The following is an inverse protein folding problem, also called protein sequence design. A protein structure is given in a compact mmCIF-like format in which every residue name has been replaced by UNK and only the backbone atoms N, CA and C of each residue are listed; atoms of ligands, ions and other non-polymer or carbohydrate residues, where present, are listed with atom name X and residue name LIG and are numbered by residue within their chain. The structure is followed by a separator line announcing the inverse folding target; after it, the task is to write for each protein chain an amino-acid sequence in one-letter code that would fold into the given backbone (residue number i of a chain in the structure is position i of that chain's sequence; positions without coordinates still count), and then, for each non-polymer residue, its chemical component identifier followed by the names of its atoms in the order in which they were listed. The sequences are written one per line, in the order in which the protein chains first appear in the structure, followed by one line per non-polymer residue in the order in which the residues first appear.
data_IF_771901760602
#
_entry.id   IF_771901760602
#
_cell.length_a   1.000
_cell.length_b   1.000
_cell.length_c   1.000
_cell.angle_alpha   90.00
_cell.angle_beta   90.00
_cell.angle_gamma   90.00
#
_symmetry.space_group_name_H-M   'P 1'
#
loop_
_entity.id
_entity.type
_entity.pdbx_description
1 polymer ?
#
# COMPACT_ATOMS: atom_id res chain seq x y z
N UNK A 1 -3.34 -63.77 12.01
CA UNK A 1 -1.46 -63.64 12.35
C UNK A 1 -1.36 -62.58 13.45
N UNK A 2 -0.95 -63.32 15.03
CA UNK A 2 0.22 -63.89 15.62
C UNK A 2 1.34 -62.36 15.22
N UNK A 3 2.36 -62.11 15.62
CA UNK A 3 2.59 -62.30 17.01
C UNK A 3 3.85 -61.62 17.09
N UNK A 4 3.89 -61.21 18.95
CA UNK A 4 5.40 -61.60 19.38
C UNK A 4 6.64 -60.67 19.43
N UNK A 5 6.63 -59.80 20.39
CA UNK A 5 8.38 -59.05 21.29
C UNK A 5 9.39 -58.67 20.97
N UNK A 6 9.80 -57.60 20.85
CA UNK A 6 11.08 -57.58 21.98
C UNK A 6 11.51 -55.90 21.78
N UNK A 7 12.22 -55.36 23.15
CA UNK A 7 12.70 -55.64 24.03
C UNK A 7 12.89 -54.77 25.52
N UNK A 8 12.28 -54.72 26.76
CA UNK A 8 12.95 -53.99 27.47
C UNK A 8 13.77 -55.27 28.24
N UNK A 9 14.81 -54.49 27.93
CA UNK A 9 15.95 -55.16 29.37
C UNK A 9 17.11 -53.74 29.71
N UNK A 10 16.83 -53.54 30.75
CA UNK A 10 17.64 -53.93 31.79
C UNK A 10 19.07 -52.69 32.03
N UNK A 11 18.50 -52.31 33.68
CA UNK A 11 19.66 -51.85 34.58
C UNK A 11 18.87 -51.31 35.94
N UNK A 12 18.01 -52.84 37.08
CA UNK A 12 19.01 -52.92 38.06
C UNK A 12 20.32 -51.98 38.74
N UNK A 13 19.93 -51.60 39.52
CA UNK A 13 20.73 -52.05 40.71
C UNK A 13 20.62 -51.29 42.31
N UNK A 14 19.70 -52.33 43.18
CA UNK A 14 20.18 -51.86 44.67
C UNK A 14 19.29 -50.60 45.03
N UNK A 15 18.60 -50.92 46.60
CA UNK A 15 18.20 -52.02 47.58
C UNK A 15 17.46 -51.42 48.62
N UNK A 16 15.99 -52.24 48.03
CA UNK A 16 15.20 -52.06 49.05
C UNK A 16 14.32 -53.68 49.05
N UNK A 17 15.35 -54.62 50.02
CA UNK A 17 15.08 -56.04 49.74
C UNK A 17 15.92 -56.72 50.75
N UNK A 18 15.06 -56.14 51.86
CA UNK A 18 15.07 -57.50 53.16
C UNK A 18 13.93 -57.47 54.19
N UNK A 19 12.61 -57.57 53.76
CA UNK A 19 11.43 -58.30 54.19
C UNK A 19 11.35 -59.33 53.74
N UNK A 20 11.70 -60.68 53.37
CA UNK A 20 11.36 -62.20 53.46
C UNK A 20 12.21 -62.63 54.03
N UNK A 21 11.44 -63.61 55.45
CA UNK A 21 12.32 -64.72 56.18
C UNK A 21 11.41 -65.31 56.43
N UNK A 22 10.36 -65.68 55.79
CA UNK A 22 9.41 -67.42 56.07
C UNK A 22 10.12 -68.25 56.16
N UNK A 23 10.21 -69.11 57.46
CA UNK A 23 10.73 -70.57 57.53
C UNK A 23 10.84 -70.76 59.41
N UNK A 24 9.74 -70.77 60.62
CA UNK A 24 9.53 -71.59 61.34
C UNK A 24 8.55 -71.72 62.00
N UNK A 25 7.83 -73.03 62.39
CA UNK A 25 6.99 -72.91 63.39
C UNK A 25 6.49 -72.15 64.32
N UNK A 26 5.26 -72.22 64.95
CA UNK A 26 4.75 -71.34 66.21
C UNK A 26 5.18 -71.94 67.58
N UNK A 27 6.41 -72.11 67.73
CA UNK A 27 6.62 -72.99 69.44
C UNK A 27 5.94 -71.20 70.08
N UNK A 28 4.96 -71.66 70.81
CA UNK A 28 4.30 -71.04 72.02
C UNK A 28 5.17 -71.01 72.84
N UNK A 29 6.05 -69.77 73.14
CA UNK A 29 6.57 -69.56 74.18
C UNK A 29 6.10 -68.50 75.14
N UNK A 30 5.68 -68.82 75.90
CA UNK A 30 4.56 -68.31 77.13
C UNK A 30 4.96 -66.89 76.97
N UNK A 31 3.56 -66.03 77.12
CA UNK A 31 3.97 -64.25 76.45
C UNK A 31 4.58 -64.33 78.46
N UNK A 32 5.76 -63.78 78.04
CA UNK A 32 6.29 -62.91 79.19
C UNK A 32 5.74 -62.01 79.22
N UNK A 33 5.07 -61.11 79.86
CA UNK A 33 4.59 -59.84 80.23
C UNK A 33 5.60 -59.10 80.34
N UNK A 34 6.16 -57.81 79.17
CA UNK A 34 6.96 -57.01 79.51
C UNK A 34 6.98 -56.19 80.61
N UNK A 35 7.60 -56.34 81.53
CA UNK A 35 7.18 -55.33 82.80
C UNK A 35 7.50 -53.94 82.18
N UNK A 36 5.93 -53.34 82.47
CA UNK A 36 6.27 -51.58 82.00
C UNK A 36 7.47 -50.65 82.12
N UNK A 37 8.43 -51.20 82.94
CA UNK A 37 9.72 -50.62 82.69
C UNK A 37 9.97 -50.56 82.20
N UNK A 38 10.39 -51.96 80.85
CA UNK A 38 11.37 -52.34 79.84
C UNK A 38 10.76 -51.79 78.59
N UNK A 39 9.22 -51.28 78.83
CA UNK A 39 8.89 -50.33 77.87
C UNK A 39 9.19 -48.56 78.15
N UNK A 40 9.42 -48.16 79.16
CA UNK A 40 9.62 -46.94 79.21
C UNK A 40 11.43 -46.80 79.33
N UNK A 41 12.22 -47.48 79.32
CA UNK A 41 13.48 -47.04 79.53
C UNK A 41 14.16 -48.20 77.99
N UNK A 42 14.34 -47.74 77.26
CA UNK A 42 14.96 -47.70 76.08
C UNK A 42 15.88 -48.44 76.06
N UNK A 43 16.69 -49.63 75.89
CA UNK A 43 17.42 -50.62 75.83
C UNK A 43 18.85 -49.25 75.22
N UNK A 44 20.01 -49.24 75.12
CA UNK A 44 21.06 -48.45 74.40
C UNK A 44 21.46 -49.12 73.24
N UNK A 45 20.79 -50.52 73.30
CA UNK A 45 21.34 -51.85 71.95
C UNK A 45 20.63 -51.28 70.87
N UNK A 46 19.38 -51.34 71.19
CA UNK A 46 18.44 -50.34 70.47
C UNK A 46 18.04 -48.88 69.79
N UNK A 47 19.04 -48.20 71.02
CA UNK A 47 18.89 -46.39 70.66
C UNK A 47 19.97 -46.43 69.24
N UNK A 48 21.64 -47.07 69.20
CA UNK A 48 22.26 -46.99 68.50
C UNK A 48 21.84 -47.14 67.05
N UNK A 49 21.14 -48.43 66.80
CA UNK A 49 20.70 -48.53 65.18
C UNK A 49 19.62 -47.93 64.55
N UNK A 50 18.78 -47.24 65.44
CA UNK A 50 17.46 -46.18 65.41
C UNK A 50 18.22 -45.17 65.08
N UNK A 51 19.21 -44.46 65.87
CA UNK A 51 19.51 -43.04 65.12
C UNK A 51 20.77 -43.27 63.82
N UNK A 52 21.34 -44.54 63.96
CA UNK A 52 21.93 -44.92 62.48
C UNK A 52 20.86 -44.51 61.70
N UNK A 53 20.03 -44.89 61.60
CA UNK A 53 18.98 -45.23 60.68
C UNK A 53 17.79 -43.62 60.32
N UNK A 54 18.06 -43.01 61.59
CA UNK A 54 17.41 -41.73 61.49
C UNK A 54 18.23 -40.82 60.75
N UNK A 55 19.92 -41.11 61.07
CA UNK A 55 20.73 -39.86 60.86
C UNK A 55 20.76 -40.48 58.82
N UNK A 56 20.98 -41.70 58.41
CA UNK A 56 20.60 -42.05 56.98
C UNK A 56 19.79 -41.60 56.05
N UNK A 57 18.33 -41.29 56.76
CA UNK A 57 17.18 -40.76 55.85
C UNK A 57 17.50 -39.38 56.64
N UNK A 58 17.65 -39.00 57.29
CA UNK A 58 18.00 -37.25 57.22
C UNK A 58 19.36 -37.18 56.86
N UNK A 59 20.30 -37.71 55.89
CA UNK A 59 21.13 -37.38 54.90
C UNK A 59 20.55 -37.56 53.76
N UNK A 60 19.59 -38.28 53.42
CA UNK A 60 19.06 -38.46 52.11
C UNK A 60 18.19 -37.06 51.52
N UNK A 61 17.35 -37.15 52.74
CA UNK A 61 16.53 -35.89 52.70
C UNK A 61 17.23 -34.47 52.58
N UNK A 62 18.24 -34.33 53.65
CA UNK A 62 18.99 -32.95 53.20
C UNK A 62 19.54 -33.20 51.60
N UNK A 63 20.06 -34.14 51.32
CA UNK A 63 20.95 -33.95 49.85
C UNK A 63 19.57 -33.91 48.70
N UNK A 64 18.88 -34.64 48.98
CA UNK A 64 17.28 -34.57 47.88
C UNK A 64 16.68 -34.11 47.38
N UNK A 65 15.73 -33.79 49.07
CA UNK A 65 14.36 -32.79 49.27
C UNK A 65 14.80 -31.83 49.32
N UNK A 66 15.72 -31.15 49.85
CA UNK A 66 16.20 -29.74 50.20
C UNK A 66 16.15 -29.10 48.81
N UNK A 67 17.30 -29.32 47.36
CA UNK A 67 17.29 -28.93 46.36
C UNK A 67 15.98 -29.10 45.45
N UNK A 68 15.46 -29.90 45.90
CA UNK A 68 13.93 -29.92 44.59
C UNK A 68 13.17 -28.83 45.06
N UNK A 69 13.21 -28.69 46.41
CA UNK A 69 12.39 -27.35 47.13
C UNK A 69 12.30 -26.29 46.46
N UNK A 70 13.97 -25.79 46.92
CA UNK A 70 14.68 -24.26 46.75
C UNK A 70 14.36 -24.61 44.91
N UNK A 71 15.13 -25.78 44.01
CA UNK A 71 14.23 -25.48 42.63
C UNK A 71 12.93 -24.98 41.95
N UNK A 72 11.92 -25.89 43.04
CA UNK A 72 10.60 -25.11 42.85
C UNK A 72 9.88 -23.81 42.89
N UNK A 73 11.08 -22.92 43.72
CA UNK A 73 10.65 -21.74 44.56
C UNK A 73 11.34 -21.29 43.73
N UNK A 74 12.54 -21.20 43.17
CA UNK A 74 13.08 -20.56 42.10
C UNK A 74 12.72 -20.65 40.85
N UNK A 75 11.86 -21.84 40.53
CA UNK A 75 11.29 -22.13 39.17
C UNK A 75 9.90 -20.77 39.14
N UNK A 76 9.07 -20.50 40.49
CA UNK A 76 8.37 -20.21 40.67
C UNK A 76 8.77 -18.25 40.63
N UNK A 77 9.59 -18.01 41.39
CA UNK A 77 9.89 -16.78 41.38
C UNK A 77 10.22 -16.07 39.84
N UNK A 78 11.50 -17.09 39.20
CA UNK A 78 11.91 -16.63 37.75
C UNK A 78 10.65 -16.72 37.06
N UNK A 79 9.48 -17.29 36.92
CA UNK A 79 8.05 -17.35 36.63
C UNK A 79 7.48 -16.12 36.39
N UNK A 80 7.18 -15.62 37.58
CA UNK A 80 6.93 -14.34 38.16
C UNK A 80 7.42 -13.42 37.64
N UNK A 81 8.84 -13.22 37.44
CA UNK A 81 9.38 -12.27 37.17
C UNK A 81 9.56 -11.96 35.41
N UNK A 82 9.72 -13.31 34.34
CA UNK A 82 9.49 -13.23 33.26
C UNK A 82 8.38 -12.79 33.16
N UNK A 83 7.11 -13.08 33.37
CA UNK A 83 5.70 -13.03 33.10
C UNK A 83 5.69 -11.40 33.66
N UNK A 84 6.15 -10.50 34.58
CA UNK A 84 6.04 -9.55 35.31
C UNK A 84 6.43 -8.69 33.83
N UNK A 85 8.04 -9.19 33.40
CA UNK A 85 9.22 -8.29 32.04
C UNK A 85 8.08 -8.26 31.09
N UNK A 86 7.65 -9.52 30.45
CA UNK A 86 7.11 -9.97 29.60
C UNK A 86 5.35 -9.19 29.86
N UNK A 87 4.86 -8.61 30.94
CA UNK A 87 3.69 -8.27 30.56
C UNK A 87 3.96 -6.25 30.25
N UNK A 88 5.36 -5.81 30.90
CA UNK A 88 5.66 -4.76 31.36
C UNK A 88 6.11 -4.06 29.85
N UNK A 89 7.01 -5.30 29.07
CA UNK A 89 7.98 -4.96 27.61
C UNK A 89 6.37 -5.38 26.57
N UNK A 90 5.05 -5.79 26.70
CA UNK A 90 3.97 -5.96 26.25
C UNK A 90 3.31 -4.31 26.10
N UNK A 91 3.60 -3.88 27.33
CA UNK A 91 2.86 -2.53 27.87
C UNK A 91 3.70 -1.58 27.08
N UNK A 92 5.11 -1.40 26.81
CA UNK A 92 5.66 -0.40 26.28
C UNK A 92 6.03 -0.61 24.46
N UNK A 93 5.59 -1.75 24.08
CA UNK A 93 5.31 -2.11 22.62
C UNK A 93 3.92 -1.74 22.73
N UNK A 94 3.13 -2.04 23.17
CA UNK A 94 1.67 -1.24 23.01
C UNK A 94 1.79 0.14 22.87
N UNK A 95 2.47 0.73 23.80
CA UNK A 95 2.09 2.29 23.82
C UNK A 95 3.13 3.12 22.90
N UNK A 96 4.13 2.43 22.16
CA UNK A 96 5.28 2.73 20.99
C UNK A 96 4.10 2.46 19.91
N UNK A 97 3.66 1.44 19.64
CA UNK A 97 2.67 0.94 18.39
C UNK A 97 1.75 1.95 18.45
N UNK A 98 1.09 2.46 19.81
CA UNK A 98 0.23 3.35 19.19
C UNK A 98 0.69 4.54 18.53
N UNK A 99 1.79 5.21 18.79
CA UNK A 99 2.39 6.37 19.14
C UNK A 99 2.60 6.67 17.59
N UNK A 100 3.43 5.37 17.28
CA UNK A 100 4.01 4.86 15.60
C UNK A 100 2.20 5.17 14.90
N UNK A 101 1.14 4.48 15.47
CA UNK A 101 0.01 4.73 14.36
C UNK A 101 -0.84 5.78 14.52
N UNK A 102 -0.57 6.65 15.57
CA UNK A 102 -0.64 7.89 15.76
C UNK A 102 -0.22 9.02 14.48
N UNK A 103 0.93 8.97 14.67
CA UNK A 103 2.48 10.07 13.92
C UNK A 103 1.82 9.59 12.93
N UNK A 104 1.54 8.41 11.93
CA UNK A 104 1.85 7.58 10.83
C UNK A 104 -0.24 7.99 10.29
N UNK A 105 -0.93 8.26 10.84
CA UNK A 105 -2.74 9.04 10.96
C UNK A 105 -1.99 10.51 10.51
N UNK A 106 -1.52 11.15 11.45
CA UNK A 106 -1.44 12.46 10.88
C UNK A 106 -0.26 12.80 9.97
N UNK A 107 0.36 11.99 9.59
CA UNK A 107 1.02 12.34 8.32
C UNK A 107 0.68 11.87 7.06
N UNK A 108 0.13 10.69 7.13
CA UNK A 108 -1.08 10.78 6.36
C UNK A 108 -1.93 11.57 5.75
N UNK A 109 -2.76 12.32 6.89
CA UNK A 109 -3.52 13.55 7.05
C UNK A 109 -2.75 14.83 6.07
N UNK A 110 -2.13 14.95 6.84
CA UNK A 110 -0.66 15.98 6.13
C UNK A 110 -0.27 15.68 4.45
N UNK A 111 -0.26 14.52 4.25
CA UNK A 111 -0.11 14.17 2.55
C UNK A 111 -1.21 14.33 1.60
N UNK A 112 -2.43 13.78 2.66
CA UNK A 112 -3.71 14.16 1.92
C UNK A 112 -4.10 15.77 1.95
N UNK A 113 -3.99 16.57 2.78
CA UNK A 113 -4.07 17.75 2.28
C UNK A 113 -2.85 18.51 1.51
N UNK A 114 -1.68 18.08 1.30
CA UNK A 114 -0.76 18.35 0.63
C UNK A 114 -1.23 17.91 -1.08
N UNK A 115 -1.74 16.87 -0.89
CA UNK A 115 -1.95 16.43 -2.55
C UNK A 115 -3.62 16.92 -2.74
N UNK A 116 -4.38 17.33 -1.92
CA UNK A 116 -5.44 18.03 -2.41
C UNK A 116 -5.26 19.54 -2.80
N UNK A 117 -4.09 20.27 -1.99
CA UNK A 117 -3.94 21.53 -2.32
C UNK A 117 -2.98 21.43 -3.42
N UNK A 118 -2.28 20.71 -3.74
CA UNK A 118 -1.42 20.42 -4.74
C UNK A 118 -2.73 20.19 -6.49
N UNK A 119 -3.17 19.18 -6.53
CA UNK A 119 -4.44 19.12 -7.32
C UNK A 119 -5.62 20.37 -7.71
N UNK A 120 -5.29 20.87 -6.41
CA UNK A 120 -6.26 22.22 -6.41
C UNK A 120 -5.76 23.35 -7.48
N UNK A 121 -4.30 23.73 -6.67
CA UNK A 121 -3.32 25.04 -7.59
C UNK A 121 -2.94 24.08 -8.93
N UNK A 122 -2.67 23.04 -9.08
CA UNK A 122 -2.92 22.03 -10.83
C UNK A 122 -3.74 22.52 -11.52
N UNK A 123 -5.18 22.04 -10.69
CA UNK A 123 -6.58 22.84 -11.71
C UNK A 123 -6.98 24.00 -11.63
N UNK A 124 -6.33 24.99 -10.80
CA UNK A 124 -6.85 26.21 -11.43
C UNK A 124 -5.12 27.24 -12.19
N UNK A 125 -3.88 26.48 -12.32
CA UNK A 125 -3.44 26.61 -13.54
C UNK A 125 -3.69 26.09 -14.97
N UNK A 126 -4.05 24.63 -14.88
CA UNK A 126 -4.67 24.32 -16.07
C UNK A 126 -5.91 25.10 -16.96
N UNK A 127 -6.92 25.29 -15.94
CA UNK A 127 -8.09 26.23 -16.14
C UNK A 127 -7.31 27.42 -16.61
N UNK A 128 -6.67 28.11 -16.21
CA UNK A 128 -5.94 29.44 -16.41
C UNK A 128 -5.35 29.53 -17.66
N UNK A 129 -4.44 27.95 -18.25
CA UNK A 129 -4.15 27.79 -19.14
C UNK A 129 -5.06 27.36 -20.64
N UNK A 130 -6.01 26.81 -20.25
CA UNK A 130 -7.59 26.52 -21.34
C UNK A 130 -7.85 27.85 -21.54
N UNK A 131 -7.91 28.52 -20.80
CA UNK A 131 -8.64 29.99 -20.91
C UNK A 131 -7.92 31.15 -21.62
N UNK A 132 -7.02 30.79 -21.68
CA UNK A 132 -5.72 31.91 -22.30
C UNK A 132 -5.50 31.33 -23.81
N UNK A 133 -5.70 29.59 -23.80
CA UNK A 133 -5.29 29.16 -24.77
C UNK A 133 -7.18 29.63 -25.54
N UNK A 134 -7.79 29.26 -25.44
CA UNK A 134 -9.05 29.50 -25.91
C UNK A 134 -9.45 30.88 -26.53
N UNK A 135 -8.54 31.95 -25.37
CA UNK A 135 -9.04 33.33 -26.04
C UNK A 135 -7.83 33.40 -27.32
N UNK A 136 -6.96 32.92 -27.41
CA UNK A 136 -5.58 32.96 -28.49
C UNK A 136 -7.03 32.47 -29.93
N UNK A 137 -6.99 31.26 -29.28
CA UNK A 137 -7.94 30.37 -30.56
C UNK A 137 -8.96 31.36 -31.08
N UNK A 138 -9.84 31.98 -30.52
CA UNK A 138 -10.68 33.01 -30.56
C UNK A 138 -10.68 34.08 -31.35
N UNK A 139 -8.99 34.92 -30.85
CA UNK A 139 -8.42 35.94 -31.08
C UNK A 139 -7.82 35.22 -32.88
N UNK A 140 -7.77 34.15 -33.38
CA UNK A 140 -6.95 33.93 -34.51
C UNK A 140 -8.36 33.18 -35.67
N UNK A 141 -9.31 32.85 -35.23
CA UNK A 141 -10.17 32.15 -35.59
C UNK A 141 -11.05 33.96 -36.20
N UNK A 142 -10.82 34.94 -35.45
CA UNK A 142 -11.62 36.62 -35.78
C UNK A 142 -10.39 37.13 -36.94
N UNK A 143 -9.19 36.90 -36.54
CA UNK A 143 -8.50 37.15 -37.67
C UNK A 143 -8.48 36.76 -38.97
N UNK A 144 -8.45 35.43 -38.84
CA UNK A 144 -8.25 34.41 -39.92
C UNK A 144 -9.73 34.69 -40.81
N UNK A 145 -10.77 35.14 -40.35
CA UNK A 145 -12.65 35.38 -40.58
C UNK A 145 -12.56 36.91 -41.30
N UNK A 146 -11.48 37.36 -40.45
CA UNK A 146 -11.49 39.15 -41.19
C UNK A 146 -10.68 38.96 -42.57
N UNK A 147 -9.40 38.30 -42.68
CA UNK A 147 -9.00 37.62 -43.98
C UNK A 147 -9.64 37.21 -45.36
N UNK A 148 -10.49 36.43 -44.44
CA UNK A 148 -11.42 35.86 -45.69
C UNK A 148 -12.62 36.83 -45.80
N UNK A 149 -12.60 37.50 -45.44
CA UNK A 149 -13.93 38.37 -45.76
C UNK A 149 -13.38 39.87 -46.55
N UNK A 150 -12.12 40.36 -46.44
CA UNK A 150 -11.54 40.99 -47.18
C UNK A 150 -11.10 40.19 -48.47
N UNK A 151 -10.60 38.75 -48.41
CA UNK A 151 -10.44 38.50 -49.88
C UNK A 151 -11.86 37.96 -50.56
N UNK A 152 -12.50 37.39 -49.94
CA UNK A 152 -14.18 37.57 -50.37
C UNK A 152 -14.73 38.65 -50.89
N UNK A 153 -14.51 39.60 -50.31
CA UNK A 153 -14.78 41.08 -50.79
C UNK A 153 -14.11 41.48 -52.06
N UNK A 154 -12.75 41.49 -52.35
CA UNK A 154 -12.29 41.35 -53.65
C UNK A 154 -12.25 41.07 -54.55
N UNK A 155 -12.65 39.56 -54.35
CA UNK A 155 -13.36 38.26 -55.78
C UNK A 155 -14.31 39.26 -56.39
N UNK A 156 -15.48 39.56 -54.75
CA UNK A 156 -17.08 39.78 -55.44
C UNK A 156 -16.61 41.17 -56.18
N UNK A 157 -15.89 42.60 -56.12
CA UNK A 157 -15.76 43.16 -57.19
C UNK A 157 -14.91 43.27 -57.86
N UNK A 158 -13.94 42.05 -58.24
CA UNK A 158 -13.93 41.90 -59.28
C UNK A 158 -14.66 41.11 -60.15
N UNK A 159 -16.16 40.45 -59.39
CA UNK A 159 -16.58 39.49 -60.03
C UNK A 159 -17.84 40.28 -60.60
N UNK A 160 -18.33 41.64 -60.22
CA UNK A 160 -18.99 43.07 -59.97
C UNK A 160 -18.83 43.24 -61.35
N UNK A 161 -17.37 43.98 -60.90
CA UNK A 161 -16.60 45.03 -62.46
C UNK A 161 -16.47 43.67 -64.05
N UNK A 162 -16.48 42.51 -64.15
CA UNK A 162 -16.58 41.77 -64.88
C UNK A 162 -18.24 41.92 -65.09
N UNK A 163 -19.40 41.85 -64.52
CA UNK A 163 -20.22 41.39 -64.78
C UNK A 163 -20.71 43.02 -65.44
N UNK A 164 -20.51 44.04 -65.06
CA UNK A 164 -20.62 45.58 -65.19
C UNK A 164 -20.07 45.95 -66.78
N UNK A 165 -18.77 45.53 -66.90
CA UNK A 165 -18.55 45.29 -68.18
C UNK A 165 -19.17 44.61 -69.62
N UNK A 166 -19.67 43.06 -68.87
CA UNK A 166 -20.39 42.47 -69.75
C UNK A 166 -22.05 43.09 -70.18
N UNK A 167 -22.62 43.47 -69.18
CA UNK A 167 -23.53 44.08 -69.17
C UNK A 167 -23.60 45.81 -70.22
N UNK A 168 -22.62 46.38 -69.89
CA UNK A 168 -21.96 47.71 -70.81
C UNK A 168 -21.73 47.47 -72.21
N UNK A 169 -20.95 46.46 -72.89
CA UNK A 169 -20.82 45.93 -74.13
C UNK A 169 -22.31 45.00 -74.94
N UNK A 170 -23.42 44.57 -73.87
CA UNK A 170 -24.64 44.45 -74.46
C UNK A 170 -25.37 45.65 -74.62
N UNK A 171 -25.63 46.21 -73.47
CA UNK A 171 -25.76 47.67 -73.92
C UNK A 171 -25.56 48.73 -75.22
N UNK A 172 -24.12 48.65 -75.30
CA UNK A 172 -23.64 49.64 -76.75
C UNK A 172 -23.73 48.68 -77.63
N UNK A 173 -23.85 47.08 -77.78
CA UNK A 173 -24.23 46.24 -79.15
C UNK A 173 -25.85 46.40 -79.61
N UNK A 174 -26.97 46.68 -78.41
CA UNK A 174 -27.92 46.98 -79.01
C UNK A 174 -28.28 48.50 -79.50
N UNK A 175 -27.94 49.43 -78.69
CA UNK A 175 -27.87 50.77 -79.21
C UNK A 175 -27.14 50.70 -80.67
N UNK A 176 -25.89 50.21 -80.89
CA UNK A 176 -25.19 50.17 -81.89
C UNK A 176 -26.15 49.11 -83.75
N UNK A 177 -26.45 48.19 -82.92
CA UNK A 177 -27.50 47.32 -83.88
C UNK A 177 -29.16 47.91 -84.45
N UNK A 178 -29.38 48.64 -83.17
CA UNK A 178 -30.65 49.72 -83.43
C UNK A 178 -30.68 50.91 -83.90
N UNK A 179 -29.89 51.45 -84.22
CA UNK A 179 -29.54 52.92 -84.89
C UNK A 179 -28.56 52.92 -86.16
N UNK A 180 -28.12 51.96 -86.12
CA UNK A 180 -27.42 52.17 -87.53
C UNK A 180 -28.37 52.46 -88.73
N UNK A 181 -28.65 53.38 -89.16
CA UNK A 181 -28.64 53.75 -90.92
C UNK A 181 -27.72 53.88 -91.46
N UNK A 182 -27.97 53.72 -93.02
CA UNK A 182 -27.06 53.86 -94.25
C UNK A 182 -26.17 54.45 -94.17
N UNK A 183 -26.83 55.98 -93.73
CA UNK A 183 -25.84 57.02 -93.52
C UNK A 183 -24.07 56.98 -92.39
N UNK A 184 -24.89 56.56 -91.43
CA UNK A 184 -24.27 56.07 -89.98
C UNK A 184 -23.02 55.03 -90.65
N UNK A 185 -23.27 53.98 -90.97
CA UNK A 185 -21.91 52.89 -91.77
C UNK A 185 -21.18 53.75 -92.46
N UNK A 186 -21.41 54.19 -93.54
CA UNK A 186 -20.54 55.10 -94.27
C UNK A 186 -19.44 55.96 -93.54
N UNK A 187 -20.28 56.98 -92.46
CA UNK A 187 -19.09 57.86 -91.65
C UNK A 187 -18.21 57.00 -90.85
N UNK A 188 -18.83 55.81 -89.96
CA UNK A 188 -17.66 55.66 -89.89
C UNK A 188 -17.05 54.41 -90.35
N UNK A 189 -17.17 53.89 -91.29
CA UNK A 189 -15.98 53.74 -92.22
C UNK A 189 -14.75 54.60 -92.82
N UNK A 190 -15.06 55.38 -92.98
CA UNK A 190 -14.44 56.99 -93.22
C UNK A 190 -13.85 57.47 -92.56
N UNK A 191 -13.98 57.11 -91.26
CA UNK A 191 -13.52 57.63 -89.84
C UNK A 191 -12.12 56.62 -89.36
N UNK A 192 -12.75 55.34 -89.76
CA UNK A 192 -11.84 54.20 -89.28
C UNK A 192 -10.24 54.41 -90.09
N UNK A 193 -11.12 54.81 -91.85
CA UNK A 193 -9.69 54.65 -93.08
C UNK A 193 -9.07 56.37 -92.46
N UNK A 194 -9.37 57.05 -91.81
CA UNK A 194 -8.91 58.60 -91.19
C UNK A 194 -7.91 58.29 -90.10
N UNK A 195 -8.34 57.24 -89.53
CA UNK A 195 -7.27 56.66 -88.03
C UNK A 195 -6.42 55.94 -88.66
N UNK A 196 -6.73 54.57 -89.24
CA UNK A 196 -5.47 54.16 -90.07
C UNK A 196 -4.37 54.58 -90.70
N UNK A 197 -5.31 55.85 -91.62
CA UNK A 197 -4.51 56.35 -92.77
C UNK A 197 -3.30 57.60 -91.86
N UNK A 198 -3.34 58.00 -90.87
CA UNK A 198 -2.52 58.34 -90.15
C UNK A 198 -0.81 57.88 -90.22
N UNK A 199 0.07 58.06 -90.69
CA UNK A 199 0.77 57.29 -90.47
C UNK A 199 1.59 58.29 -88.87
N UNK A 200 1.91 57.11 -87.71
CA UNK A 200 2.63 56.86 -86.63
C UNK A 200 4.14 57.85 -86.96
N UNK A 201 3.88 59.13 -86.79
CA UNK A 201 4.59 60.14 -86.63
C UNK A 201 5.01 60.13 -85.01
N UNK A 202 5.87 59.27 -84.29
CA UNK A 202 7.03 59.62 -83.53
C UNK A 202 7.74 57.89 -83.19
N UNK A 203 8.93 58.74 -83.29
CA UNK A 203 9.79 57.45 -82.54
C UNK A 203 10.14 56.86 -81.11
#
# INVERSE_FOLDING_TARGET
MNTIRKGVKTAAVAGVAAVTFMTLAPSVALAESPSGADLLLPKPAEFIPALIAFLIIWFVLGKFAWPSILKMMESRQEKIQEDLDAAENSHIKAAEDQKAAAASIDEARRKADEIVSAAKREGEEERAHIIEQAKKEASDIIAKGHSAVDSERRRCLTDLSSSVVDLSVEIAGKIIGNELDEAQQRRLAEKYLAEVGKPDERK
#
